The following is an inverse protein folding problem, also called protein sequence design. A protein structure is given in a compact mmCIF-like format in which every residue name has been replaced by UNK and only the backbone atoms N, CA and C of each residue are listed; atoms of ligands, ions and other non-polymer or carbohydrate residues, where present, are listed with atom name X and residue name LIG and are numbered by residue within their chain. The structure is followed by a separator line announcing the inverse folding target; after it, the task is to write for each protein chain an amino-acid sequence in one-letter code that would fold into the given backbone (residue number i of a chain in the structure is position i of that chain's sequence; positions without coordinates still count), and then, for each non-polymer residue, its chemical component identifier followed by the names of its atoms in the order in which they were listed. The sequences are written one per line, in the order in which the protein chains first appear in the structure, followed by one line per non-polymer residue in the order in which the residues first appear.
data_IF_805412009812
#
_entry.id   IF_805412009812
#
_cell.length_a   1.000
_cell.length_b   1.000
_cell.length_c   1.000
_cell.angle_alpha   90.00
_cell.angle_beta   90.00
_cell.angle_gamma   90.00
#
_symmetry.space_group_name_H-M   'P 1'
#
loop_
_entity.id
_entity.type
_entity.pdbx_description
1 polymer ?
#
# COMPACT_ATOMS: atom_id res chain seq x y z
N UNK A 1 3.61 -12.04 -0.11
CA UNK A 1 3.77 -10.99 1.17
C UNK A 1 2.87 -11.30 2.21
N UNK A 2 3.45 -11.26 3.30
CA UNK A 2 2.83 -11.61 4.02
C UNK A 2 2.25 -10.13 4.80
N UNK A 3 0.98 -10.52 5.81
CA UNK A 3 0.62 -9.36 6.53
C UNK A 3 1.52 -8.36 7.48
N UNK A 4 2.46 -9.45 7.99
CA UNK A 4 3.84 -8.70 9.21
C UNK A 4 4.85 -7.95 8.56
N UNK A 5 5.10 -8.69 6.67
CA UNK A 5 6.17 -7.47 6.29
C UNK A 5 5.26 -6.44 5.46
N UNK A 6 3.92 -6.37 5.20
CA UNK A 6 3.35 -5.47 4.81
C UNK A 6 2.98 -4.60 5.96
N UNK A 7 2.68 -4.65 6.81
CA UNK A 7 2.84 -4.25 7.61
C UNK A 7 4.38 -2.68 8.32
N UNK A 8 5.22 -3.53 8.10
CA UNK A 8 6.25 -2.91 8.53
C UNK A 8 6.82 -1.66 7.38
N UNK A 9 6.66 -2.54 5.72
CA UNK A 9 6.91 -1.40 4.82
C UNK A 9 5.39 -0.86 4.80
N UNK A 10 4.79 -0.51 5.07
CA UNK A 10 3.47 0.12 4.95
C UNK A 10 3.70 1.74 5.85
N UNK A 11 3.91 1.04 7.14
CA UNK A 11 4.60 2.00 8.26
C UNK A 11 5.99 2.92 8.00
N UNK A 12 7.15 2.40 7.26
CA UNK A 12 8.01 3.03 6.72
C UNK A 12 7.93 4.24 5.49
N UNK A 13 6.65 3.96 4.58
CA UNK A 13 6.28 4.35 3.81
C UNK A 13 5.01 5.59 3.94
N UNK A 14 4.60 5.18 4.97
CA UNK A 14 2.72 6.50 5.17
C UNK A 14 2.79 6.10 6.85
N UNK A 15 2.76 7.36 7.14
CA UNK A 15 2.79 7.92 8.13
C UNK A 15 1.64 8.01 9.15
N UNK A 16 -0.01 7.98 8.48
CA UNK A 16 -1.63 7.80 8.55
C UNK A 16 -1.62 6.06 8.52
N UNK A 17 -2.72 5.71 9.67
CA UNK A 17 -2.88 4.57 9.45
C UNK A 17 -3.66 4.52 8.84
N UNK A 18 -4.73 5.22 8.27
CA UNK A 18 -5.72 5.27 7.46
C UNK A 18 -5.02 5.06 5.84
N UNK A 19 -4.44 5.55 6.08
CA UNK A 19 -3.76 5.69 4.35
C UNK A 19 -2.56 3.88 4.29
N UNK A 20 -2.24 3.33 5.50
CA UNK A 20 -2.19 2.02 5.74
C UNK A 20 -3.27 1.17 5.20
N UNK A 21 -4.61 1.38 5.83
CA UNK A 21 -5.43 0.50 5.83
C UNK A 21 -6.48 0.87 4.60
N UNK A 22 -5.97 1.45 4.00
CA UNK A 22 -6.48 2.06 2.88
C UNK A 22 -5.74 1.43 1.30
N UNK A 23 -4.39 1.09 1.87
CA UNK A 23 -3.62 0.45 0.96
C UNK A 23 -3.80 -1.20 1.21
N UNK A 24 -3.84 -1.19 2.66
CA UNK A 24 -4.01 -2.81 2.86
C UNK A 24 -5.54 -3.19 1.93
N UNK A 25 -6.47 -2.92 2.21
CA UNK A 25 -7.53 -3.09 1.20
C UNK A 25 -6.96 -3.48 -0.17
N UNK A 26 -6.58 -2.53 -0.76
CA UNK A 26 -5.84 -2.92 -2.28
C UNK A 26 -4.75 -4.11 -2.22
N UNK A 27 -4.39 -4.34 -1.44
CA UNK A 27 -3.27 -5.32 -1.14
C UNK A 27 -3.89 -6.61 -1.11
N UNK A 28 -4.71 -6.83 0.01
CA UNK A 28 -5.17 -8.05 0.81
C UNK A 28 -6.89 -8.33 0.54
N UNK A 29 -7.59 -7.51 0.33
CA UNK A 29 -8.97 -7.48 0.20
C UNK A 29 -9.22 -7.45 -1.12
N UNK A 30 -8.49 -7.54 -1.85
CA UNK A 30 -8.62 -7.38 -3.48
C UNK A 30 -9.55 -6.19 -4.06
N UNK A 31 -9.84 -5.33 -3.46
CA UNK A 31 -10.03 -3.87 -3.98
C UNK A 31 -9.40 -3.41 -4.74
N UNK A 32 -10.27 -2.85 -6.29
CA UNK A 32 -9.76 -1.66 -7.10
C UNK A 32 -9.17 -0.59 -6.14
N UNK A 33 -8.56 0.05 -6.74
CA UNK A 33 -8.42 1.31 -6.53
C UNK A 33 -8.85 2.48 -5.95
N UNK A 34 -10.20 2.45 -6.97
CA UNK A 34 -10.88 3.21 -7.11
C UNK A 34 -12.17 2.58 -6.02
N UNK A 35 -12.14 1.78 -5.96
CA UNK A 35 -13.63 1.05 -4.71
C UNK A 35 -12.67 1.65 -3.19
N UNK A 36 -11.33 1.16 -2.69
CA UNK A 36 -10.91 1.85 -1.89
C UNK A 36 -10.80 3.08 -1.77
N UNK A 37 -10.49 3.65 -2.64
CA UNK A 37 -10.91 5.55 -2.77
C UNK A 37 -11.97 5.83 -2.10
N UNK A 38 -13.35 5.14 -2.57
CA UNK A 38 -14.70 5.23 -1.94
C UNK A 38 -14.73 4.85 -0.58
N UNK A 39 -14.29 3.46 -0.16
CA UNK A 39 -14.57 3.05 0.84
C UNK A 39 -13.80 3.80 2.26
N UNK A 40 -12.50 4.36 1.59
CA UNK A 40 -12.04 5.46 2.89
C UNK A 40 -12.44 6.66 2.71
N UNK A 41 -13.10 7.04 1.60
CA UNK A 41 -13.53 8.55 1.09
C UNK A 41 -11.82 9.97 0.90
N UNK A 42 -11.15 8.77 0.56
CA UNK A 42 -9.60 9.81 -0.23
C UNK A 42 -10.41 10.40 -1.58
N UNK A 43 -9.48 11.48 -2.06
CA UNK A 43 -9.59 12.05 -3.62
C UNK A 43 -9.14 10.98 -4.35
N UNK A 44 -9.54 11.01 -6.05
CA UNK A 44 -9.37 9.96 -6.90
C UNK A 44 -8.14 10.75 -6.74
N UNK A 45 -7.50 9.64 -7.38
CA UNK A 45 -6.19 8.46 -7.40
C UNK A 45 -5.12 8.68 -6.21
N UNK A 46 -5.59 8.90 -5.49
CA UNK A 46 -4.54 8.90 -4.14
C UNK A 46 -4.26 7.32 -3.87
N UNK A 47 -5.14 6.33 -3.74
CA UNK A 47 -4.47 5.24 -3.79
C UNK A 47 -4.12 4.61 -4.90
N UNK A 48 -3.92 4.51 -6.00
CA UNK A 48 -3.85 4.25 -7.36
C UNK A 48 -1.42 4.96 -7.10
N UNK A 49 -1.47 5.97 -6.72
CA UNK A 49 -0.06 7.20 -6.33
C UNK A 49 0.22 5.48 -4.84
N UNK A 50 -0.17 5.87 -3.66
CA UNK A 50 -0.28 4.72 -3.09
C UNK A 50 0.44 3.22 -2.89
N UNK A 51 -0.47 3.13 -3.99
CA UNK A 51 0.16 1.64 -4.25
C UNK A 51 1.04 1.53 -4.84
N UNK A 52 1.23 1.88 -5.76
CA UNK A 52 2.39 2.27 -6.87
C UNK A 52 3.67 2.54 -5.76
N UNK A 53 3.55 3.36 -4.93
CA UNK A 53 4.75 4.34 -3.77
C UNK A 53 5.08 2.46 -3.21
N UNK A 54 4.02 2.03 -2.82
CA UNK A 54 4.49 0.59 -1.77
C UNK A 54 4.72 -0.42 -3.02
N UNK A 55 4.19 -0.72 -3.97
CA UNK A 55 5.19 -1.18 -4.79
C UNK A 55 6.37 -1.52 -5.54
N UNK A 56 6.66 -0.18 -5.55
CA UNK A 56 8.15 0.06 -5.44
C UNK A 56 9.20 -0.05 -4.62
N UNK A 57 8.69 -0.13 -3.83
CA UNK A 57 9.39 0.18 -2.27
C UNK A 57 9.44 -1.08 -1.90
N UNK A 58 8.67 -2.07 -1.98
CA UNK A 58 8.82 -3.91 -2.31
C UNK A 58 9.47 -4.19 -3.08
N UNK A 59 9.48 -3.73 -4.37
CA UNK A 59 10.40 -4.45 -5.44
C UNK A 59 11.94 -3.83 -5.36
N UNK A 60 11.99 -2.54 -4.63
CA UNK A 60 13.38 -2.07 -4.13
C UNK A 60 14.15 -3.11 -3.12
N UNK A 61 13.68 -2.86 -2.19
CA UNK A 61 13.57 -4.21 -0.98
C UNK A 61 14.17 -5.70 -1.28
N UNK A 62 13.43 -5.91 -2.40
CA UNK A 62 13.19 -7.79 -3.05
C UNK A 62 14.39 -7.62 -3.79
N UNK A 63 15.12 -6.60 -4.80
CA UNK A 63 15.87 -6.82 -5.58
C UNK A 63 17.22 -6.00 -4.93
N UNK A 64 17.24 -5.50 -3.86
CA UNK A 64 18.40 -5.07 -2.96
C UNK A 64 18.70 -6.81 -2.02
N UNK A 65 18.18 -6.95 -1.02
CA UNK A 65 17.90 -8.22 -0.45
C UNK A 65 18.09 -9.31 -1.30
N UNK A 66 18.29 -9.50 -2.66
CA UNK A 66 18.33 -10.60 -3.60
C UNK A 66 20.41 -10.27 -4.56
N UNK A 67 20.59 -8.72 -3.88
CA UNK A 67 22.33 -8.61 -4.47
C UNK A 67 23.31 -8.99 -3.46
#
# INVERSE_FOLDING_TARGET
MTHSQFKLIAQRIFKSEEQRSAVAAVIFDGLSSYEAEKRFELPKGTLSRNVRKYKSEVHYITNVAAA
#
